data_IF_078117989410
#
_entry.id   IF_078117989410
#
_cell.length_a   1.000
_cell.length_b   1.000
_cell.length_c   1.000
_cell.angle_alpha   90.00
_cell.angle_beta   90.00
_cell.angle_gamma   90.00
#
_symmetry.space_group_name_H-M   'P 1'
#
loop_
_entity.id
_entity.type
_entity.pdbx_description
1 polymer ?
#
# COMPACT_ATOMS: atom_id res chain seq x y z
N UNK A 1 -8.77 -1.55 8.22
CA UNK A 1 -9.75 -0.85 6.92
C UNK A 1 -8.90 0.48 6.07
N UNK A 2 -8.16 1.26 7.09
CA UNK A 2 -7.24 2.57 6.82
C UNK A 2 -5.97 1.66 5.38
N UNK A 3 -5.45 0.76 5.90
CA UNK A 3 -4.37 0.16 4.81
C UNK A 3 -5.06 -0.29 3.44
N UNK A 4 -6.03 -1.58 3.93
CA UNK A 4 -6.68 -1.85 2.45
C UNK A 4 -7.18 -0.52 1.73
N UNK A 5 -8.23 0.36 1.74
CA UNK A 5 -7.85 1.71 1.59
C UNK A 5 -7.01 2.24 0.88
N UNK A 6 -6.23 2.38 1.26
CA UNK A 6 -5.22 3.03 0.79
C UNK A 6 -4.00 2.42 -0.47
N UNK A 7 -3.70 0.84 -0.38
CA UNK A 7 -3.43 0.26 -1.32
C UNK A 7 -4.34 0.15 -2.77
N UNK A 8 -6.10 -0.05 -2.27
CA UNK A 8 -6.60 0.37 -3.32
C UNK A 8 -6.57 1.64 -4.33
N UNK A 9 -6.72 2.51 -3.08
CA UNK A 9 -6.53 3.65 -4.27
C UNK A 9 -4.79 3.90 -4.74
N UNK A 10 -3.74 3.42 -4.40
CA UNK A 10 -2.22 3.25 -4.28
C UNK A 10 -1.89 2.64 -5.81
N UNK A 11 -2.86 1.03 -6.39
CA UNK A 11 -2.80 0.65 -7.17
C UNK A 11 -3.52 1.40 -8.48
N UNK A 12 -5.04 1.54 -7.73
CA UNK A 12 -5.89 2.58 -8.89
C UNK A 12 -5.53 3.28 -9.97
N UNK A 13 -4.43 3.91 -8.99
CA UNK A 13 -3.83 5.68 -9.95
C UNK A 13 -2.38 4.70 -10.14
N UNK A 14 -1.77 4.09 -10.46
CA UNK A 14 -0.85 3.46 -10.66
C UNK A 14 -1.47 2.52 -11.59
N UNK A 15 -2.45 2.27 -12.04
CA UNK A 15 -3.28 1.52 -13.12
C UNK A 15 -3.50 2.58 -13.88
N UNK A 16 -3.75 4.03 -13.85
CA UNK A 16 -4.31 4.71 -14.39
C UNK A 16 -3.48 5.42 -15.03
N UNK A 17 -2.21 5.42 -13.98
CA UNK A 17 -0.82 5.97 -14.76
C UNK A 17 -0.40 5.36 -15.92
N UNK A 18 -0.50 4.19 -15.86
CA UNK A 18 0.10 3.26 -16.87
C UNK A 18 -0.65 3.05 -18.27
N UNK A 19 -1.89 3.03 -17.61
CA UNK A 19 -2.56 3.56 -18.80
C UNK A 19 -2.56 4.33 -19.91
N UNK A 20 -2.13 5.66 -19.13
CA UNK A 20 -1.70 6.74 -20.33
C UNK A 20 -0.45 6.73 -20.78
N UNK A 21 0.87 6.17 -19.87
CA UNK A 21 2.20 6.37 -20.37
C UNK A 21 2.66 4.98 -19.79
N UNK A 22 2.32 4.00 -20.67
CA UNK A 22 3.10 2.25 -20.56
C UNK A 22 4.62 2.70 -20.47
N UNK A 23 5.32 2.95 -21.12
CA UNK A 23 6.72 3.36 -20.90
C UNK A 23 7.26 3.46 -19.36
N UNK A 24 6.32 3.94 -18.72
CA UNK A 24 6.69 4.67 -17.68
C UNK A 24 6.63 3.47 -16.36
N UNK A 25 6.81 2.20 -17.12
CA UNK A 25 5.84 1.04 -16.21
C UNK A 25 6.61 0.48 -15.06
N UNK A 26 8.24 0.54 -15.48
CA UNK A 26 9.17 -0.21 -14.31
C UNK A 26 9.34 1.33 -13.23
N UNK A 27 9.10 2.28 -12.75
CA UNK A 27 9.51 3.59 -12.49
C UNK A 27 8.15 3.55 -11.68
N UNK A 28 6.58 3.67 -12.27
CA UNK A 28 5.42 3.89 -11.77
C UNK A 28 5.35 2.26 -10.77
N UNK A 29 5.82 1.42 -10.76
CA UNK A 29 6.07 0.06 -10.48
C UNK A 29 6.61 0.21 -8.81
N UNK A 30 7.25 0.42 -9.14
CA UNK A 30 8.83 1.03 -8.09
C UNK A 30 7.66 1.65 -6.91
N UNK A 31 7.53 2.91 -7.35
CA UNK A 31 6.87 3.86 -6.86
C UNK A 31 5.80 3.08 -6.04
N UNK A 32 4.41 2.41 -6.54
CA UNK A 32 3.61 1.75 -6.25
C UNK A 32 3.91 0.66 -5.25
N UNK A 33 5.04 -0.21 -5.14
CA UNK A 33 5.43 -1.39 -4.28
C UNK A 33 5.55 -0.24 -3.04
N UNK A 34 6.68 0.76 -2.91
CA UNK A 34 7.09 1.92 -1.88
C UNK A 34 5.94 1.91 -1.60
N UNK A 35 5.01 2.61 -1.94
CA UNK A 35 3.68 2.97 -1.06
C UNK A 35 2.73 2.26 -0.58
N UNK A 36 2.41 0.92 -1.15
CA UNK A 36 2.14 -0.39 -0.70
C UNK A 36 2.59 -0.50 0.60
N UNK A 37 4.68 -1.00 0.63
CA UNK A 37 4.97 -1.19 2.30
C UNK A 37 4.90 -0.24 3.01
N UNK A 38 4.69 0.62 2.90
CA UNK A 38 4.40 1.97 4.04
C UNK A 38 2.87 1.42 4.31
N UNK A 39 1.76 1.01 3.26
CA UNK A 39 0.27 1.25 3.85
C UNK A 39 0.57 -0.16 4.71
N UNK A 40 1.49 -1.01 4.64
CA UNK A 40 1.08 -2.49 5.31
C UNK A 40 1.74 -2.01 6.72
N UNK A 41 2.66 -1.25 6.59
CA UNK A 41 3.74 -0.87 8.10
C UNK A 41 3.07 -0.89 8.80
N UNK A 42 1.94 -0.02 8.62
CA UNK A 42 0.79 0.76 9.99
C UNK A 42 -0.42 -0.59 10.06
N UNK A 43 -0.45 -1.51 8.91
CA UNK A 43 -1.26 -2.78 9.46
C UNK A 43 -0.61 -3.52 10.37
N UNK A 44 0.66 -3.68 10.07
CA UNK A 44 1.25 -4.43 10.71
C UNK A 44 1.25 -3.98 12.19
N UNK A 45 1.78 -2.47 12.77
CA UNK A 45 1.68 -1.92 13.86
C UNK A 45 0.13 -1.79 14.90
N UNK A 46 -0.80 -2.10 14.08
CA UNK A 46 -2.07 -2.22 14.26
C UNK A 46 -2.27 -3.54 14.92
N UNK A 47 -1.97 -4.88 14.10
CA UNK A 47 -1.91 -6.04 14.50
C UNK A 47 -1.13 -6.49 15.59
N UNK A 48 0.46 -5.59 15.83
CA UNK A 48 1.10 -5.84 17.18
C UNK A 48 0.49 -5.21 18.28
N UNK A 49 0.03 -4.33 18.15
CA UNK A 49 -0.92 -3.92 19.66
C UNK A 49 -2.44 -4.42 20.22
N UNK A 50 -2.62 -4.81 18.83
CA UNK A 50 -3.80 -5.20 19.30
C UNK A 50 -3.80 -6.92 19.63
N UNK A 51 -2.40 -7.59 19.74
CA UNK A 51 -1.73 -8.71 20.44
C UNK A 51 -1.27 -8.10 21.34
N UNK A 52 -0.55 -7.32 21.84
CA UNK A 52 0.02 -6.49 22.91
C UNK A 52 -1.37 -6.50 24.06
N UNK A 53 -2.36 -6.02 23.62
CA UNK A 53 -3.92 -5.58 24.50
C UNK A 53 -4.29 -6.76 24.11
N UNK A 54 -4.35 -7.49 23.88
CA UNK A 54 -5.09 -9.17 23.96
C UNK A 54 -4.32 -10.44 24.98
N UNK A 55 -3.00 -10.15 24.89
CA UNK A 55 -2.43 -11.23 25.66
C UNK A 55 -1.60 -10.16 27.31
N UNK A 56 -1.53 -9.37 27.29
CA UNK A 56 -1.78 -8.01 28.56
C UNK A 56 -2.28 -8.29 29.59
#
# INVERSE_FOLDING_TARGET
>A
MGPAIAIGLIVAKALESLGRNPEAAARVQTVMILGIAFAEAIAIYSLVIALILKFT
#
